data_IF_438632594391
#
_entry.id   IF_438632594391
#
_cell.length_a   1.000
_cell.length_b   1.000
_cell.length_c   1.000
_cell.angle_alpha   90.00
_cell.angle_beta   90.00
_cell.angle_gamma   90.00
#
_symmetry.space_group_name_H-M   'P 1'
#
loop_
_entity.id
_entity.type
_entity.pdbx_description
1 polymer ?
#
# COMPACT_ATOMS: atom_id res chain seq x y z
N UNK A 1 5.98 5.69 1.76
CA UNK A 1 4.84 5.94 1.55
C UNK A 1 4.31 6.48 2.95
N UNK A 2 4.42 5.14 4.26
CA UNK A 2 3.90 6.26 5.20
C UNK A 2 5.16 6.30 6.28
N UNK A 3 5.91 7.29 6.24
CA UNK A 3 7.04 7.81 7.08
C UNK A 3 6.92 7.38 8.33
N UNK A 4 6.14 8.09 8.70
CA UNK A 4 6.01 7.57 10.38
C UNK A 4 5.91 5.92 10.95
N UNK A 5 6.04 4.88 9.65
CA UNK A 5 5.84 3.93 9.92
C UNK A 5 6.78 3.31 9.39
N UNK A 6 7.75 3.66 8.79
CA UNK A 6 9.11 3.06 7.99
C UNK A 6 9.44 2.16 8.94
N UNK A 7 9.71 2.29 10.02
CA UNK A 7 10.45 0.52 10.62
C UNK A 7 9.40 -0.35 11.41
N UNK A 8 8.03 0.39 11.55
CA UNK A 8 7.29 -0.80 11.45
C UNK A 8 6.70 -1.89 9.64
N UNK A 9 6.69 -1.11 8.84
CA UNK A 9 6.88 -1.52 7.58
C UNK A 9 7.80 -2.73 7.66
N UNK A 10 9.26 -2.44 8.31
CA UNK A 10 10.25 -3.11 7.58
C UNK A 10 10.10 -4.85 8.74
N UNK A 11 9.53 -4.21 10.10
CA UNK A 11 9.41 -5.21 11.24
C UNK A 11 8.18 -6.02 10.37
N UNK A 12 7.12 -5.85 9.96
CA UNK A 12 5.68 -6.55 9.85
C UNK A 12 6.18 -7.56 8.25
N UNK A 13 6.97 -6.93 7.20
CA UNK A 13 7.31 -7.27 6.33
C UNK A 13 7.87 -9.08 6.62
N UNK A 14 8.69 -8.80 7.51
CA UNK A 14 9.61 -10.08 7.84
C UNK A 14 8.69 -10.76 9.04
N UNK A 15 7.56 -10.48 9.25
CA UNK A 15 6.87 -11.26 11.10
C UNK A 15 5.80 -11.69 10.23
N UNK A 16 4.94 -10.65 9.39
CA UNK A 16 3.44 -11.06 8.80
C UNK A 16 3.81 -11.13 7.49
N UNK A 17 3.37 -12.55 7.00
CA UNK A 17 3.36 -13.18 5.93
C UNK A 17 1.88 -12.05 4.80
N UNK A 18 1.08 -12.02 5.83
CA UNK A 18 -0.31 -11.23 5.42
C UNK A 18 -0.16 -9.92 4.90
N UNK A 19 0.82 -8.88 5.94
CA UNK A 19 1.10 -7.49 5.05
C UNK A 19 2.41 -7.57 4.37
N UNK A 20 3.36 -8.92 4.21
CA UNK A 20 4.20 -8.86 3.37
C UNK A 20 3.70 -8.96 1.65
N UNK A 21 2.63 -9.65 1.78
CA UNK A 21 2.02 -10.04 0.56
C UNK A 21 1.18 -8.23 -0.32
N UNK A 22 0.34 -8.43 0.84
CA UNK A 22 -0.18 -7.06 0.90
C UNK A 22 0.76 -5.84 0.15
N UNK A 23 1.56 -5.65 1.06
CA UNK A 23 3.08 -4.76 0.40
C UNK A 23 3.65 -4.94 -1.10
N UNK A 24 3.83 -5.82 -0.94
CA UNK A 24 4.27 -6.78 -2.25
C UNK A 24 3.03 -6.13 -3.32
N UNK A 25 2.14 -6.22 -3.26
CA UNK A 25 0.97 -6.36 -4.24
C UNK A 25 0.91 -4.70 -4.52
N UNK A 26 0.50 -3.88 -3.34
CA UNK A 26 0.74 -2.89 -3.54
C UNK A 26 2.02 -2.16 -4.07
N UNK A 27 2.98 -2.26 -4.21
CA UNK A 27 4.21 -2.19 -5.16
C UNK A 27 4.23 -2.18 -6.46
N UNK A 28 3.53 -3.41 -6.77
CA UNK A 28 3.68 -4.12 -8.17
C UNK A 28 2.46 -3.00 -8.93
N UNK A 29 1.34 -3.19 -8.58
CA UNK A 29 0.63 -1.83 -9.11
C UNK A 29 0.75 -0.77 -9.20
N UNK A 30 1.51 -0.34 -8.37
CA UNK A 30 2.13 1.06 -7.68
C UNK A 30 3.37 0.64 -9.33
N UNK A 31 4.01 0.14 -9.86
CA UNK A 31 5.00 -0.18 -10.85
C UNK A 31 4.15 -0.05 -12.21
N UNK A 32 2.79 -1.05 -11.98
CA UNK A 32 2.28 -1.23 -13.42
C UNK A 32 1.80 -0.08 -13.92
N UNK A 33 1.18 1.16 -12.84
CA UNK A 33 0.56 2.09 -13.26
C UNK A 33 1.69 3.13 -13.68
N UNK A 34 2.70 2.94 -13.04
CA UNK A 34 3.77 3.64 -13.53
C UNK A 34 4.10 3.54 -15.16
N UNK A 35 4.32 2.40 -15.42
CA UNK A 35 4.76 1.98 -16.37
C UNK A 35 3.66 2.28 -17.94
N UNK A 36 2.35 2.27 -17.26
CA UNK A 36 1.26 2.44 -17.78
C UNK A 36 1.48 3.96 -18.43
N UNK A 37 1.34 4.98 -17.44
CA UNK A 37 1.06 6.12 -17.65
C UNK A 37 2.62 6.77 -18.27
N UNK A 38 3.62 6.49 -17.98
CA UNK A 38 4.78 6.73 -18.68
C UNK A 38 4.67 6.35 -19.89
N UNK A 39 4.13 5.36 -20.95
CA UNK A 39 3.46 5.32 -22.16
C UNK A 39 4.77 3.51 -22.60
N UNK A 40 5.18 2.99 -21.28
CA UNK A 40 5.94 1.80 -21.88
C UNK A 40 4.98 0.73 -22.34
N UNK A 41 3.48 0.55 -21.89
CA UNK A 41 2.85 0.03 -21.79
C UNK A 41 1.99 0.07 -22.15
N UNK A 42 0.96 -0.40 -23.29
CA UNK A 42 0.07 0.14 -23.45
C UNK A 42 -1.10 0.09 -22.70
N UNK A 43 -2.30 0.85 -22.69
CA UNK A 43 -2.91 1.06 -21.97
C UNK A 43 -4.22 2.27 -21.97
N UNK A 44 -5.38 1.44 -21.61
CA UNK A 44 -6.59 2.44 -21.63
C UNK A 44 -6.56 3.00 -20.12
N UNK A 45 -7.16 4.74 -20.49
CA UNK A 45 -7.67 5.64 -19.27
C UNK A 45 -8.38 4.75 -17.92
N UNK A 46 -9.17 3.48 -18.45
CA UNK A 46 -10.07 3.04 -17.80
C UNK A 46 -9.53 2.06 -16.89
N UNK A 47 -8.62 1.44 -17.78
CA UNK A 47 -7.40 0.30 -17.10
C UNK A 47 -6.77 0.98 -15.74
N UNK A 48 -5.95 2.05 -16.25
CA UNK A 48 -5.63 2.92 -15.47
C UNK A 48 -6.49 3.31 -13.88
N UNK A 49 -7.34 3.47 -14.56
CA UNK A 49 -8.28 3.81 -13.27
C UNK A 49 -8.71 2.61 -12.30
N UNK A 50 -9.07 1.53 -12.99
CA UNK A 50 -9.30 0.23 -11.86
C UNK A 50 -8.27 -0.13 -11.39
N UNK A 51 -6.97 -0.20 -11.87
CA UNK A 51 -5.79 -0.53 -10.96
C UNK A 51 -5.19 0.55 -9.57
N UNK A 52 -5.73 2.14 -9.74
CA UNK A 52 -5.64 2.68 -9.26
C UNK A 52 -6.50 2.51 -7.95
N UNK A 53 -7.64 2.24 -7.92
CA UNK A 53 -8.52 1.79 -7.05
C UNK A 53 -7.97 0.51 -6.28
N UNK A 54 -7.61 -0.14 -6.97
CA UNK A 54 -7.03 -1.38 -6.53
C UNK A 54 -5.56 -1.02 -5.51
N UNK A 55 -4.68 -0.52 -6.03
CA UNK A 55 -4.03 0.10 -5.41
C UNK A 55 -4.34 0.76 -3.87
N UNK A 56 -5.32 1.90 -4.01
CA UNK A 56 -5.85 2.40 -2.97
C UNK A 56 -6.52 1.25 -1.78
N UNK A 57 -7.12 0.18 -2.20
CA UNK A 57 -8.07 -0.57 -1.24
C UNK A 57 -6.65 -1.08 -0.39
N UNK A 58 -5.26 -1.53 -1.35
CA UNK A 58 -4.16 -2.08 -0.67
C UNK A 58 -3.59 -0.93 0.58
N UNK A 59 -3.86 0.29 -0.04
CA UNK A 59 -2.86 1.23 0.92
C UNK A 59 -4.30 1.27 1.78
N UNK A 60 -4.93 1.03 2.00
CA UNK A 60 -6.42 1.50 3.16
C UNK A 60 -5.82 0.00 3.97
N UNK A 61 -6.12 -1.60 3.28
CA UNK A 61 -5.22 -2.31 3.98
C UNK A 61 -4.30 -2.47 4.95
N UNK A 62 -3.10 -1.65 3.98
CA UNK A 62 -2.23 -1.76 5.00
C UNK A 62 -2.22 -0.53 5.77
N UNK A 63 -2.65 0.45 5.54
CA UNK A 63 -2.75 1.11 7.01
C UNK A 63 -3.61 0.70 8.16
N UNK A 64 -4.41 -0.15 7.65
CA UNK A 64 -5.49 -0.45 9.19
C UNK A 64 -4.59 -1.88 10.00
N UNK A 65 -3.80 -2.31 8.61
CA UNK A 65 -2.89 -3.16 9.66
C UNK A 65 -1.80 -2.79 10.50
N UNK A 66 -1.02 -1.32 9.65
CA UNK A 66 -0.15 -0.80 10.52
C UNK A 66 -0.72 0.21 12.02
N UNK A 67 -1.91 0.68 11.40
CA UNK A 67 -2.41 1.04 13.05
C UNK A 67 -2.86 0.15 14.05
N UNK A 68 -2.95 -0.61 13.40
CA UNK A 68 -3.46 -1.96 14.26
C UNK A 68 -2.07 -2.67 15.30
N UNK A 69 -0.89 -2.53 14.63
CA UNK A 69 0.20 -2.75 15.13
C UNK A 69 1.10 -1.52 15.60
N UNK A 70 0.71 -0.96 15.66
CA UNK A 70 1.48 0.36 16.24
C UNK A 70 1.33 0.47 17.90
N UNK A 71 2.08 0.23 17.93
CA UNK A 71 2.44 0.35 19.88
C UNK A 71 2.14 2.14 20.33
N UNK A 72 2.46 2.79 19.66
CA UNK A 72 2.45 3.71 20.10
C UNK A 72 1.27 4.79 19.50
N UNK A 73 0.20 4.12 18.87
CA UNK A 73 -1.48 4.42 18.96
C UNK A 73 -1.65 5.71 18.18
N UNK A 74 -0.39 6.03 17.26
CA UNK A 74 -0.49 6.75 16.08
C UNK A 74 -1.69 6.83 15.52
N UNK A 75 -2.17 5.78 14.93
CA UNK A 75 -3.19 6.34 13.73
C UNK A 75 -4.45 6.30 14.94
N UNK A 76 -4.32 6.17 15.73
CA UNK A 76 -6.16 6.30 16.75
C UNK A 76 -6.20 7.45 17.27
N UNK A 77 -5.69 8.55 16.91
CA UNK A 77 -6.08 9.93 17.44
C UNK A 77 -6.49 10.23 16.46
N UNK A 78 -6.73 9.84 15.46
CA UNK A 78 -7.63 10.16 14.05
C UNK A 78 -8.99 9.07 14.09
N UNK A 79 -8.85 8.53 14.41
CA UNK A 79 -9.79 7.73 14.53
C UNK A 79 -11.22 7.63 15.27
N UNK A 80 -10.70 8.25 16.59
CA UNK A 80 -10.91 8.36 17.74
C UNK A 80 -12.81 9.63 16.90
#
# INVERSE_FOLDING_TARGET
MFPEYRELITQLKSENAHFSALFQRHNDLDQEIQNMEDGIKPSSGAAIEVLKKEKLHLKDKLYGLLRAADPNGHGKSNGS
#
